data_IF_311742244728
#
_entry.id   IF_311742244728
#
_cell.length_a   1.000
_cell.length_b   1.000
_cell.length_c   1.000
_cell.angle_alpha   90.00
_cell.angle_beta   90.00
_cell.angle_gamma   90.00
#
_symmetry.space_group_name_H-M   'P 1'
#
loop_
_entity.id
_entity.type
_entity.pdbx_description
1 polymer ?
#
# COMPACT_ATOMS: atom_id res chain seq x y z
N UNK A 1 5.13 13.21 14.27
CA UNK A 1 4.57 13.33 15.57
C UNK A 1 3.99 14.59 15.69
N UNK A 2 4.26 15.93 15.72
CA UNK A 2 3.62 17.01 16.03
C UNK A 2 2.14 17.66 15.88
N UNK A 3 2.12 17.33 14.12
CA UNK A 3 1.03 17.49 13.56
C UNK A 3 0.51 16.43 13.40
N UNK A 4 0.58 15.18 13.96
CA UNK A 4 -0.45 14.12 14.11
C UNK A 4 -0.90 14.54 15.69
N UNK A 5 -0.27 14.59 16.63
CA UNK A 5 -0.84 15.22 17.63
C UNK A 5 -1.58 16.64 17.77
N UNK A 6 -1.15 17.61 16.81
CA UNK A 6 -1.94 18.79 16.63
C UNK A 6 -3.13 18.33 15.66
N UNK A 7 -3.35 17.36 14.82
CA UNK A 7 -4.10 17.40 13.81
C UNK A 7 -4.22 17.89 12.64
N UNK A 8 -2.73 18.57 12.41
CA UNK A 8 -2.33 19.44 11.71
C UNK A 8 -2.83 18.96 9.94
N UNK A 9 -3.13 19.50 9.21
CA UNK A 9 -3.18 19.03 7.69
C UNK A 9 -2.04 19.46 7.28
N UNK A 10 -0.91 18.75 7.22
CA UNK A 10 0.05 18.35 6.79
C UNK A 10 0.59 17.29 6.09
N UNK A 11 1.26 17.50 4.31
CA UNK A 11 1.47 16.81 3.83
C UNK A 11 3.09 16.49 3.55
N UNK A 12 3.50 15.35 4.29
CA UNK A 12 4.87 15.05 3.81
C UNK A 12 4.97 14.25 2.57
N UNK A 13 6.23 14.28 2.01
CA UNK A 13 6.63 13.70 0.76
C UNK A 13 7.90 13.20 0.74
N UNK A 14 7.76 11.69 0.53
CA UNK A 14 8.84 11.04 1.06
C UNK A 14 9.63 10.15 -0.08
N UNK A 15 10.04 9.99 -0.39
CA UNK A 15 10.84 9.59 -2.06
C UNK A 15 11.63 8.69 -1.28
N UNK A 16 12.12 7.76 -2.31
CA UNK A 16 13.25 7.03 -2.27
C UNK A 16 12.96 5.45 -1.11
N UNK A 17 11.46 5.23 -0.91
CA UNK A 17 11.49 4.47 -0.07
C UNK A 17 11.59 2.67 0.91
N UNK A 18 12.91 2.51 -0.25
CA UNK A 18 13.38 1.40 -0.32
C UNK A 18 13.98 0.96 -0.26
N UNK A 19 14.89 -0.62 -0.56
CA UNK A 19 16.05 -0.79 -0.84
C UNK A 19 16.48 -0.80 -2.23
N UNK A 20 15.34 -0.20 -3.72
CA UNK A 20 14.92 0.08 -4.42
C UNK A 20 16.00 1.43 -4.36
N UNK A 21 16.51 1.93 -3.71
CA UNK A 21 17.33 3.10 -4.01
C UNK A 21 18.93 2.86 -4.81
N UNK A 22 19.52 1.15 -4.21
CA UNK A 22 20.67 1.04 -4.82
C UNK A 22 21.64 1.58 -3.71
N UNK A 23 22.32 1.80 -5.49
CA UNK A 23 23.89 2.53 -4.96
C UNK A 23 24.18 3.40 -3.86
N UNK A 24 23.15 4.09 -3.53
CA UNK A 24 23.52 4.99 -2.06
C UNK A 24 23.65 4.31 -0.47
N UNK A 25 23.53 2.79 -0.67
CA UNK A 25 23.35 1.59 0.46
C UNK A 25 22.71 1.78 1.38
N UNK A 26 22.91 1.08 2.25
CA UNK A 26 22.00 0.60 4.01
C UNK A 26 21.69 2.00 5.11
N UNK A 27 22.33 3.43 4.99
CA UNK A 27 21.92 4.23 5.44
C UNK A 27 21.13 4.90 4.40
N UNK A 28 20.72 5.08 3.17
CA UNK A 28 19.43 5.69 2.67
C UNK A 28 18.60 4.38 2.24
N UNK A 29 18.67 3.20 2.69
CA UNK A 29 17.46 2.14 2.52
C UNK A 29 16.18 2.24 4.02
N UNK A 30 15.36 2.53 3.73
CA UNK A 30 14.16 2.27 4.59
C UNK A 30 14.20 1.38 5.20
N UNK A 31 13.70 0.72 6.11
CA UNK A 31 13.46 -0.51 7.09
C UNK A 31 11.97 -0.06 7.19
N UNK A 32 12.86 0.23 8.88
CA UNK A 32 11.63 0.29 10.23
C UNK A 32 10.71 1.66 9.79
N UNK A 33 10.99 2.62 8.79
CA UNK A 33 10.55 4.27 9.12
C UNK A 33 8.72 3.72 8.88
N UNK A 34 8.73 3.19 7.76
CA UNK A 34 7.07 2.53 7.49
C UNK A 34 6.08 2.26 8.16
N UNK A 35 6.78 1.44 9.42
CA UNK A 35 6.33 0.94 10.81
C UNK A 35 6.39 1.80 11.48
N UNK A 36 7.23 2.85 11.94
CA UNK A 36 7.33 4.26 12.69
C UNK A 36 6.16 4.77 11.95
N UNK A 37 5.79 5.55 11.05
CA UNK A 37 4.73 5.91 10.41
C UNK A 37 3.52 5.86 10.92
N UNK A 38 3.12 4.38 10.72
CA UNK A 38 1.90 3.32 10.67
C UNK A 38 1.31 3.53 12.45
N UNK A 39 2.68 3.61 13.15
CA UNK A 39 2.48 3.22 14.83
C UNK A 39 2.22 4.59 15.27
N UNK A 40 1.88 5.73 14.23
CA UNK A 40 1.79 7.27 14.99
C UNK A 40 0.17 7.28 14.77
N UNK A 41 -0.39 7.70 16.19
CA UNK A 41 -2.03 7.82 16.18
C UNK A 41 -2.43 9.00 14.98
N UNK A 42 -3.16 9.30 14.23
CA UNK A 42 -3.73 9.91 13.67
C UNK A 42 -2.53 10.33 11.90
N UNK A 43 -2.33 9.51 12.02
CA UNK A 43 -1.21 9.78 10.63
C UNK A 43 -1.37 8.73 9.75
N UNK A 44 -1.12 9.24 8.48
CA UNK A 44 -2.24 8.55 7.18
C UNK A 44 -0.72 8.33 6.42
N UNK A 45 -0.42 6.74 6.30
CA UNK A 45 0.93 7.00 5.74
C UNK A 45 0.52 6.02 3.98
N UNK A 46 0.33 6.50 3.24
CA UNK A 46 0.16 5.74 1.40
C UNK A 46 1.58 5.66 0.95
N UNK A 47 1.55 4.64 0.22
CA UNK A 47 2.40 3.82 -0.55
C UNK A 47 2.28 3.43 -1.53
N UNK A 48 1.25 4.41 -2.37
CA UNK A 48 0.97 3.90 -3.72
C UNK A 48 1.88 3.07 -4.86
N UNK A 49 1.27 1.99 -5.47
CA UNK A 49 1.92 1.26 -6.01
C UNK A 49 2.22 1.54 -7.78
N UNK A 50 2.00 2.63 -8.10
CA UNK A 50 1.62 2.94 -9.15
C UNK A 50 1.37 5.06 -9.51
N UNK A 51 1.64 5.56 -10.94
CA UNK A 51 1.04 6.90 -11.02
C UNK A 51 -0.94 6.88 -10.82
N UNK A 52 -1.09 6.05 -11.11
CA UNK A 52 -2.88 6.01 -10.78
C UNK A 52 -2.93 6.14 -9.33
N UNK A 53 -2.77 4.92 -8.96
CA UNK A 53 -2.95 5.18 -7.37
C UNK A 53 -2.02 6.16 -7.06
N UNK A 54 -0.94 7.18 -7.00
CA UNK A 54 -0.25 7.67 -6.46
C UNK A 54 -1.54 9.19 -6.32
N UNK A 55 -2.16 9.37 -7.84
CA UNK A 55 -2.92 10.43 -7.85
C UNK A 55 -4.12 10.04 -7.11
N UNK A 56 -4.63 8.83 -6.87
CA UNK A 56 -6.49 8.97 -5.51
C UNK A 56 -5.05 8.82 -4.51
N UNK A 57 -4.15 8.84 -3.66
CA UNK A 57 -3.93 8.99 -2.23
C UNK A 57 -4.04 10.34 -2.33
N UNK A 58 -3.16 11.22 -3.28
CA UNK A 58 -3.14 12.73 -2.89
C UNK A 58 -4.27 12.86 -2.90
N UNK A 59 -5.29 12.78 -3.74
CA UNK A 59 -6.75 13.33 -3.75
C UNK A 59 -6.94 12.42 -2.36
N UNK A 60 -6.92 11.75 -2.01
CA UNK A 60 -7.47 11.03 -0.46
C UNK A 60 -6.78 12.05 0.74
N UNK A 61 -5.88 12.38 1.04
CA UNK A 61 -4.49 12.91 1.56
C UNK A 61 -4.82 14.35 1.55
N UNK A 62 -5.15 15.16 0.46
CA UNK A 62 -5.62 16.11 0.40
C UNK A 62 -7.21 16.35 1.31
N UNK A 63 -7.93 15.27 1.18
CA UNK A 63 -9.52 15.65 1.70
C UNK A 63 -9.36 15.28 3.28
N UNK A 64 -8.89 14.32 3.99
CA UNK A 64 -8.08 14.22 5.06
C UNK A 64 -8.13 15.52 6.06
N UNK A 65 -8.63 15.26 7.23
CA UNK A 65 -8.06 16.29 7.94
C UNK A 65 -7.37 15.90 9.15
N UNK A 66 -5.82 15.28 8.66
CA UNK A 66 -5.04 14.97 9.28
C UNK A 66 -3.73 14.88 8.47
N UNK A 67 -2.35 14.73 9.11
CA UNK A 67 -1.27 14.72 8.84
C UNK A 67 -1.61 13.32 7.89
N UNK A 68 -0.87 13.74 6.69
CA UNK A 68 -0.60 12.28 5.77
C UNK A 68 0.89 12.02 4.95
N UNK A 69 1.39 11.40 4.51
CA UNK A 69 2.61 10.95 4.03
C UNK A 69 2.50 10.06 3.17
N UNK A 70 2.96 10.70 1.57
CA UNK A 70 3.22 10.01 0.83
C UNK A 70 4.58 9.47 -0.03
N UNK A 71 4.67 8.03 0.27
CA UNK A 71 5.98 6.74 0.48
C UNK A 71 6.41 6.62 -1.24
N UNK A 72 7.32 7.24 -1.55
CA UNK A 72 7.48 7.53 -2.98
C UNK A 72 8.54 6.32 -3.62
N UNK A 73 8.74 5.58 -4.79
CA UNK A 73 9.82 4.83 -5.15
C UNK A 73 10.50 5.61 -6.07
N UNK A 74 12.18 5.69 -6.24
CA UNK A 74 12.95 6.24 -7.00
C UNK A 74 13.07 5.49 -8.01
N UNK A 75 12.71 4.04 -8.20
CA UNK A 75 12.67 3.75 -9.54
C UNK A 75 10.98 3.21 -10.20
N UNK A 76 11.67 3.23 -11.55
CA UNK A 76 10.04 3.50 -12.01
C UNK A 76 9.29 1.99 -11.87
N UNK A 77 8.13 1.91 -12.14
CA UNK A 77 7.31 1.19 -11.57
C UNK A 77 6.21 0.93 -12.81
N UNK A 78 5.33 -0.19 -13.40
CA UNK A 78 4.98 -0.02 -14.31
C UNK A 78 3.88 0.72 -13.88
N UNK A 79 3.08 1.48 -14.87
CA UNK A 79 1.40 1.10 -14.87
C UNK A 79 0.70 0.29 -14.81
N UNK A 80 -0.54 0.62 -13.76
CA UNK A 80 -1.89 -0.53 -13.48
C UNK A 80 -2.65 -0.11 -14.40
N UNK A 81 -4.03 -0.64 -14.21
CA UNK A 81 -5.09 -0.42 -14.46
C UNK A 81 -5.60 0.97 -13.00
N UNK A 82 -6.52 1.50 -14.04
CA UNK A 82 -6.95 3.02 -12.88
C UNK A 82 -7.28 2.76 -11.63
N UNK A 83 -7.26 3.67 -11.00
CA UNK A 83 -8.35 3.14 -9.39
C UNK A 83 -8.84 4.99 -9.00
N UNK A 84 -10.30 4.17 -8.60
CA UNK A 84 -10.88 5.06 -8.09
C UNK A 84 -10.42 5.87 -6.41
N UNK A 85 -10.72 7.44 -6.04
CA UNK A 85 -10.33 7.70 -4.93
C UNK A 85 -10.99 6.81 -3.80
N UNK A 86 -12.26 6.41 -4.13
CA UNK A 86 -13.10 5.99 -3.23
C UNK A 86 -12.62 4.26 -2.79
N UNK A 87 -11.57 3.92 -3.62
CA UNK A 87 -10.75 2.62 -3.30
C UNK A 87 -10.01 2.62 -2.43
N UNK A 88 -8.99 3.86 -3.14
CA UNK A 88 -7.84 4.22 -2.00
C UNK A 88 -8.72 4.84 -0.47
N UNK A 89 -9.44 5.42 -0.50
CA UNK A 89 -10.29 6.03 0.76
C UNK A 89 -10.68 4.89 1.88
N UNK A 90 -10.88 3.71 1.50
CA UNK A 90 -11.11 2.35 2.30
C UNK A 90 -9.74 1.52 2.40
N UNK A 91 -8.54 1.92 2.29
CA UNK A 91 -6.92 2.05 2.60
C UNK A 91 -6.92 0.93 1.66
N UNK A 92 -7.18 -0.22 1.41
CA UNK A 92 -6.40 -1.47 0.06
C UNK A 92 -8.06 -1.58 -0.57
N UNK A 93 -8.03 -2.63 -1.45
CA UNK A 93 -8.82 -3.18 -2.91
C UNK A 93 -8.10 -4.35 -3.21
N UNK A 94 -8.97 -5.22 -3.76
CA UNK A 94 -8.76 -6.05 -4.51
C UNK A 94 -8.08 -5.65 -5.72
N UNK A 95 -6.79 -5.82 -6.15
CA UNK A 95 -6.26 -5.41 -7.92
C UNK A 95 -6.41 -6.38 -8.54
N UNK A 96 -6.80 -8.16 -8.36
CA UNK A 96 -6.73 -8.93 -9.31
C UNK A 96 -7.75 -10.13 -8.44
N UNK A 97 -8.58 -10.70 -9.07
CA UNK A 97 -9.75 -11.02 -7.92
C UNK A 97 -10.03 -12.34 -8.48
N UNK A 98 -9.68 -13.21 -7.34
CA UNK A 98 -10.06 -14.59 -7.81
C UNK A 98 -11.50 -14.94 -7.28
N UNK A 99 -11.92 -16.00 -7.98
CA UNK A 99 -13.47 -16.18 -7.15
C UNK A 99 -13.34 -16.78 -5.68
N UNK A 100 -12.64 -18.08 -5.68
CA UNK A 100 -11.94 -18.68 -4.36
C UNK A 100 -10.75 -18.52 -4.08
N UNK A 101 -10.15 -17.88 -3.64
CA UNK A 101 -8.95 -17.75 -3.88
C UNK A 101 -8.15 -19.10 -2.63
N UNK A 102 -7.06 -19.06 -3.03
CA UNK A 102 -6.50 -20.41 -1.99
C UNK A 102 -5.71 -19.30 -0.92
N UNK A 103 -4.82 -18.35 -1.99
CA UNK A 103 -3.82 -17.05 -1.32
C UNK A 103 -4.29 -16.08 -1.71
N UNK A 104 -3.84 -15.55 -0.73
CA UNK A 104 -4.58 -13.46 -0.68
C UNK A 104 -2.98 -13.17 -0.69
N UNK A 105 -2.79 -12.58 -2.07
CA UNK A 105 -1.21 -11.63 -1.70
C UNK A 105 -1.47 -10.27 -1.27
N UNK A 106 -0.98 -9.68 -0.55
CA UNK A 106 -1.20 -8.69 0.11
C UNK A 106 0.13 -7.26 -0.06
N UNK A 107 -0.49 -6.73 -0.79
CA UNK A 107 1.07 -5.83 -1.25
C UNK A 107 0.95 -4.07 -1.16
N UNK A 108 2.11 -3.70 -0.95
CA UNK A 108 2.13 -1.89 -0.88
C UNK A 108 3.00 -1.29 -1.94
N UNK A 109 2.84 -0.41 -2.44
CA UNK A 109 3.93 0.22 -3.44
C UNK A 109 4.02 -0.71 -4.41
N UNK A 110 6.03 -0.79 -4.77
CA UNK A 110 6.25 -1.26 -5.66
C UNK A 110 6.12 -2.52 -5.29
N UNK A 111 5.76 -3.34 -4.61
CA UNK A 111 5.63 -5.04 -4.36
C UNK A 111 4.83 -5.41 -5.09
N UNK A 112 3.53 -4.75 -5.61
CA UNK A 112 2.28 -4.94 -6.12
C UNK A 112 2.53 -5.47 -7.35
N UNK A 113 3.21 -4.72 -8.07
CA UNK A 113 3.51 -5.40 -9.59
C UNK A 113 4.01 -6.82 -8.79
N UNK A 114 4.98 -7.21 -8.22
CA UNK A 114 5.78 -8.60 -8.28
C UNK A 114 4.20 -9.22 -7.36
N UNK A 115 3.60 -8.53 -6.85
CA UNK A 115 2.27 -9.67 -6.28
C UNK A 115 1.42 -10.00 -7.19
N UNK A 116 1.24 -8.93 -8.21
CA UNK A 116 0.63 -9.12 -9.67
C UNK A 116 1.38 -10.43 -10.47
N UNK A 117 2.32 -10.18 -10.77
CA UNK A 117 3.37 -11.34 -11.31
C UNK A 117 3.07 -12.50 -10.70
N UNK A 118 3.34 -12.63 -9.46
CA UNK A 118 3.25 -13.75 -8.71
C UNK A 118 1.75 -14.28 -8.72
N UNK A 119 0.82 -13.60 -8.29
CA UNK A 119 -0.15 -14.36 -8.60
C UNK A 119 -0.60 -15.38 -10.20
N UNK A 120 0.27 -14.55 -11.05
CA UNK A 120 0.33 -15.34 -12.62
C UNK A 120 0.78 -16.30 -12.53
N UNK A 121 1.95 -16.50 -12.13
CA UNK A 121 2.38 -17.89 -11.94
C UNK A 121 1.83 -18.82 -11.12
N UNK A 122 1.01 -18.74 -9.83
CA UNK A 122 0.65 -19.53 -9.10
C UNK A 122 -0.52 -19.80 -9.85
N UNK A 123 -1.40 -19.34 -10.40
CA UNK A 123 -2.68 -19.19 -11.38
C UNK A 123 -2.20 -20.39 -12.19
N UNK A 124 -0.68 -20.31 -12.95
CA UNK A 124 -0.68 -21.49 -14.23
C UNK A 124 -0.16 -22.62 -13.31
N UNK A 125 0.12 -22.63 -12.27
CA UNK A 125 0.15 -23.91 -11.50
C UNK A 125 -1.35 -24.62 -10.81
N UNK A 126 -2.26 -23.54 -10.95
CA UNK A 126 -3.86 -24.15 -10.90
C UNK A 126 -3.99 -23.81 -8.70
N UNK A 127 -2.88 -22.82 -8.51
CA UNK A 127 -3.38 -22.26 -7.31
C UNK A 127 -4.37 -20.79 -7.34
N UNK A 128 -5.59 -21.04 -7.17
CA UNK A 128 -6.35 -19.62 -7.50
C UNK A 128 -5.89 -18.75 -6.41
N UNK A 129 -4.99 -17.60 -6.58
CA UNK A 129 -4.85 -16.75 -5.86
C UNK A 129 -5.52 -14.67 -6.01
N UNK A 130 -5.70 -13.98 -4.96
CA UNK A 130 -6.35 -12.84 -4.83
C UNK A 130 -5.07 -11.70 -5.28
N UNK A 131 -5.20 -10.91 -5.52
CA UNK A 131 -4.15 -9.25 -5.07
C UNK A 131 -4.66 -8.89 -4.73
N UNK A 132 -4.33 -7.77 -3.14
CA UNK A 132 -4.69 -6.76 -2.68
C UNK A 132 -3.71 -5.78 -2.64
N UNK A 133 -4.19 -4.66 -3.21
CA UNK A 133 -3.39 -3.81 -3.00
C UNK A 133 -3.88 -2.87 -1.79
N UNK A 134 -2.80 -2.59 -0.69
CA UNK A 134 -2.92 -1.99 0.48
C UNK A 134 -1.90 -0.76 0.62
N UNK A 135 -2.35 0.96 -0.43
CA UNK A 135 -1.30 1.67 -0.21
C UNK A 135 -1.91 2.86 1.29
N UNK A 136 -2.96 2.47 1.67
CA UNK A 136 -2.84 3.10 3.25
C UNK A 136 -3.21 2.03 4.52
N UNK A 137 -2.20 1.31 5.47
CA UNK A 137 -3.07 0.47 6.26
C UNK A 137 -3.86 1.41 7.73
N UNK A 138 -3.64 2.49 7.29
CA UNK A 138 -4.01 3.16 8.32
C UNK A 138 -5.47 3.70 8.18
N UNK A 139 -5.87 3.60 7.24
CA UNK A 139 -7.61 3.45 6.58
C UNK A 139 -8.25 2.09 6.12
N UNK A 140 -7.21 1.49 6.26
CA UNK A 140 -7.50 -0.10 6.47
C UNK A 140 -8.01 -0.62 7.80
N UNK A 141 -7.25 -0.27 8.83
CA UNK A 141 -7.40 -0.84 10.43
C UNK A 141 -8.74 0.05 10.38
N UNK A 142 -8.96 1.22 9.89
CA UNK A 142 -10.46 1.41 9.94
C UNK A 142 -11.72 1.24 9.86
N UNK A 143 -11.73 0.49 8.82
CA UNK A 143 -13.03 -0.46 8.15
C UNK A 143 -13.18 -1.44 9.23
N UNK A 144 -14.73 -1.43 8.87
CA UNK A 144 -15.32 -2.55 9.34
C UNK A 144 -14.87 -4.42 8.93
N UNK A 145 -14.94 -5.20 9.85
CA UNK A 145 -14.66 -6.49 10.16
C UNK A 145 -15.17 -7.19 8.88
N UNK A 146 -16.97 -6.96 8.22
CA UNK A 146 -17.29 -7.35 7.10
C UNK A 146 -16.25 -7.15 5.80
N UNK A 147 -15.88 -6.14 5.28
CA UNK A 147 -14.81 -5.85 4.79
C UNK A 147 -13.40 -6.55 5.05
N UNK A 148 -12.71 -6.48 5.90
CA UNK A 148 -11.71 -7.01 5.91
C UNK A 148 -11.76 -9.01 5.58
N UNK A 149 -12.88 -9.16 5.86
CA UNK A 149 -13.21 -10.28 5.41
C UNK A 149 -13.50 -10.42 4.51
N UNK A 150 -14.13 -9.97 3.45
CA UNK A 150 -14.44 -9.58 1.74
C UNK A 150 -12.52 -9.54 0.75
N UNK A 151 -11.84 -9.04 1.48
CA UNK A 151 -10.64 -9.11 1.09
C UNK A 151 -9.41 -10.11 1.34
N UNK A 152 -9.80 -10.57 2.72
CA UNK A 152 -8.60 -11.22 2.90
C UNK A 152 -9.56 -13.08 3.21
N UNK A 153 -9.24 -13.08 1.94
CA UNK A 153 -9.37 -15.15 2.39
C UNK A 153 -8.23 -15.84 1.75
N UNK A 154 -8.58 -17.51 2.28
CA UNK A 154 -7.45 -18.14 2.22
C UNK A 154 -6.35 -18.31 3.11
N UNK A 155 -5.18 -18.10 2.54
CA UNK A 155 -3.91 -17.95 3.50
C UNK A 155 -3.39 -16.69 2.65
N UNK A 156 -3.37 -15.89 3.73
CA UNK A 156 -2.98 -14.49 3.48
C UNK A 156 -1.18 -14.25 3.97
N UNK A 157 -0.85 -13.87 2.63
CA UNK A 157 0.84 -13.81 2.56
C UNK A 157 0.92 -11.94 2.46
N UNK A 158 2.07 -11.62 3.19
CA UNK A 158 2.24 -10.04 2.96
C UNK A 158 3.34 -9.54 2.44
N UNK A 159 3.21 -8.75 1.26
CA UNK A 159 4.31 -8.85 0.38
C UNK A 159 5.07 -7.19 0.71
N UNK A 160 5.90 -6.93 0.94
CA UNK A 160 6.40 -5.40 1.73
C UNK A 160 8.14 -4.94 1.79
N UNK A 161 9.09 -4.67 1.11
CA UNK A 161 10.09 -4.29 1.10
C UNK A 161 10.25 -3.21 2.29
N UNK A 162 10.08 -3.51 3.73
CA UNK A 162 10.23 -3.00 4.85
C UNK A 162 10.51 -3.57 5.69
N UNK A 163 11.08 -4.96 5.50
CA UNK A 163 10.98 -6.06 7.14
C UNK A 163 12.19 -7.02 6.83
#
# INVERSE_FOLDING_TARGET
RLSALMKLKALFIFTHDSIGVGEDGATHQPVEQLSHLRALPNFYAFRPSDAFENKACMQVALSLNAPSALILSRQNLPVLDEVSKEQVLKGAYVKHHSKYPIITLVASGSEVSLALESAKILERENIPTQVVSVPCFDLLIEQDESYLKELFKGKVLVIEASR
#
